data_IF_521772654010
#
_entry.id   IF_521772654010
#
_cell.length_a   1.000
_cell.length_b   1.000
_cell.length_c   1.000
_cell.angle_alpha   90.00
_cell.angle_beta   90.00
_cell.angle_gamma   90.00
#
_symmetry.space_group_name_H-M   'P 1'
#
loop_
_entity.id
_entity.type
_entity.pdbx_description
1 polymer ?
#
# COMPACT_ATOMS: atom_id res chain seq x y z
N UNK A 1 49.09 -13.96 46.44
CA UNK A 1 49.74 -12.39 45.32
C UNK A 1 49.80 -13.01 43.55
N UNK A 2 49.58 -12.28 42.62
CA UNK A 2 48.39 -12.24 42.05
C UNK A 2 47.95 -13.21 41.15
N UNK A 3 46.32 -13.85 41.26
CA UNK A 3 46.28 -14.62 39.30
C UNK A 3 45.74 -13.45 38.89
N UNK A 4 46.20 -12.93 37.55
CA UNK A 4 45.70 -12.30 36.18
C UNK A 4 45.14 -13.21 35.39
N UNK A 5 43.38 -12.79 35.86
CA UNK A 5 42.58 -13.66 34.98
C UNK A 5 42.69 -12.61 33.44
N UNK A 6 42.96 -13.22 32.29
CA UNK A 6 42.45 -12.55 31.02
C UNK A 6 40.69 -12.92 30.71
N UNK A 7 40.03 -11.58 31.16
CA UNK A 7 38.45 -11.74 30.72
C UNK A 7 38.77 -11.55 28.79
N UNK A 8 38.17 -12.53 28.30
CA UNK A 8 37.78 -12.55 27.02
C UNK A 8 36.96 -11.91 27.03
N UNK A 9 36.59 -10.57 26.16
CA UNK A 9 35.43 -9.68 25.69
C UNK A 9 34.59 -10.88 24.88
N UNK A 10 33.40 -10.84 24.69
CA UNK A 10 32.64 -11.53 24.15
C UNK A 10 31.51 -10.59 23.17
N UNK A 11 32.24 -10.52 22.05
CA UNK A 11 31.86 -9.57 21.29
C UNK A 11 30.34 -10.32 21.04
N UNK A 12 29.37 -9.42 21.14
CA UNK A 12 28.08 -9.56 21.60
C UNK A 12 27.84 -9.35 19.32
N UNK A 13 27.54 -10.31 19.25
CA UNK A 13 26.93 -10.71 17.41
C UNK A 13 25.99 -10.12 17.94
N UNK A 14 25.73 -8.56 16.99
CA UNK A 14 24.40 -7.97 16.36
C UNK A 14 22.91 -9.17 15.82
N UNK A 15 22.58 -9.44 16.54
CA UNK A 15 21.10 -10.79 16.62
C UNK A 15 20.49 -9.66 15.53
N UNK A 16 20.81 -10.27 14.02
CA UNK A 16 20.20 -9.65 12.73
C UNK A 16 18.52 -10.04 13.28
N UNK A 17 17.42 -9.08 13.77
CA UNK A 17 16.58 -9.78 13.51
C UNK A 17 15.67 -9.78 12.35
N UNK A 18 15.76 -10.53 11.93
CA UNK A 18 14.60 -10.50 10.20
C UNK A 18 13.46 -10.58 10.75
N UNK A 19 12.38 -9.97 10.14
CA UNK A 19 11.43 -10.00 10.06
C UNK A 19 10.26 -11.46 10.01
N UNK A 20 9.48 -12.05 10.76
CA UNK A 20 8.83 -13.07 11.11
C UNK A 20 8.96 -14.35 9.62
N UNK A 21 9.15 -15.30 9.64
CA UNK A 21 8.55 -16.19 9.03
C UNK A 21 6.98 -16.39 9.69
N UNK A 22 5.78 -16.43 8.47
CA UNK A 22 4.66 -16.58 7.92
C UNK A 22 4.06 -17.22 8.81
N UNK A 23 2.88 -16.59 10.14
CA UNK A 23 2.84 -16.43 10.89
C UNK A 23 2.44 -16.05 12.01
N UNK A 24 3.03 -14.99 12.26
CA UNK A 24 3.32 -14.19 13.22
C UNK A 24 2.32 -12.87 13.00
N UNK A 25 1.62 -12.36 13.83
CA UNK A 25 1.42 -10.74 13.81
C UNK A 25 2.14 -9.83 12.88
N UNK A 26 1.79 -8.45 12.13
CA UNK A 26 2.50 -8.07 11.72
C UNK A 26 3.61 -7.10 12.30
N UNK A 27 4.55 -6.93 11.98
CA UNK A 27 5.25 -5.74 12.51
C UNK A 27 4.63 -4.03 12.11
N UNK A 28 4.59 -3.53 13.54
CA UNK A 28 4.34 -2.08 12.80
C UNK A 28 5.65 -1.24 12.68
N UNK A 29 5.80 -0.87 11.42
CA UNK A 29 6.76 0.60 11.01
C UNK A 29 6.77 1.75 10.61
N UNK A 30 7.51 2.55 11.58
CA UNK A 30 7.57 3.69 11.61
C UNK A 30 8.36 4.91 11.62
N UNK A 31 8.36 6.02 10.76
CA UNK A 31 9.64 6.89 10.68
C UNK A 31 10.01 7.65 12.11
N UNK A 32 11.27 7.44 12.04
CA UNK A 32 11.09 8.30 13.86
C UNK A 32 12.88 8.98 13.65
N UNK A 33 12.54 9.95 14.39
CA UNK A 33 14.11 10.80 14.24
C UNK A 33 13.79 12.47 14.04
N UNK A 34 14.56 13.38 14.51
CA UNK A 34 14.72 14.66 14.13
C UNK A 34 14.66 15.16 12.58
N UNK A 35 14.94 13.80 11.78
CA UNK A 35 15.43 13.85 10.21
C UNK A 35 14.68 12.78 9.68
N UNK A 36 13.65 12.08 10.25
CA UNK A 36 13.51 11.35 9.69
C UNK A 36 14.39 9.83 9.35
N UNK A 37 15.22 9.80 10.09
CA UNK A 37 16.84 9.03 9.27
C UNK A 37 16.70 7.66 9.86
N UNK A 38 15.76 6.92 10.81
CA UNK A 38 15.57 5.50 11.82
C UNK A 38 14.48 5.15 11.43
N UNK A 39 14.44 3.99 10.92
CA UNK A 39 13.10 3.04 11.06
C UNK A 39 13.30 2.41 12.29
N UNK A 40 11.47 2.37 12.71
CA UNK A 40 11.36 1.41 14.24
C UNK A 40 10.19 0.33 13.67
N UNK A 41 10.85 -0.30 14.05
CA UNK A 41 10.05 -1.84 14.14
C UNK A 41 9.64 -2.20 15.02
N UNK A 42 8.13 -2.00 15.27
CA UNK A 42 7.27 -2.69 16.82
C UNK A 42 7.29 -4.02 16.57
N UNK A 43 7.67 -5.05 17.24
CA UNK A 43 7.03 -6.72 17.19
C UNK A 43 5.66 -6.05 18.10
N UNK A 44 4.97 -6.51 17.73
CA UNK A 44 3.40 -6.72 18.45
C UNK A 44 3.23 -8.07 19.37
N UNK A 45 4.22 -9.10 18.88
CA UNK A 45 4.07 -10.45 19.30
C UNK A 45 4.67 -9.92 20.88
N UNK A 46 6.36 -9.89 20.50
CA UNK A 46 6.74 -9.57 21.63
C UNK A 46 6.82 -8.09 22.33
N UNK A 47 5.97 -7.23 22.10
CA UNK A 47 5.81 -5.74 22.07
C UNK A 47 7.61 -4.89 22.46
N UNK A 48 8.40 -5.46 21.46
CA UNK A 48 9.29 -4.98 21.43
C UNK A 48 9.61 -4.12 20.45
N UNK A 49 10.48 -3.04 20.48
CA UNK A 49 11.37 -2.02 18.95
C UNK A 49 12.43 -2.66 18.92
N UNK A 50 12.40 -2.64 17.31
CA UNK A 50 14.09 -2.73 16.64
C UNK A 50 14.23 -1.84 15.93
N UNK A 51 15.33 -1.11 16.37
CA UNK A 51 15.76 0.13 15.60
C UNK A 51 16.39 -0.06 13.96
N UNK A 52 16.38 0.37 13.31
CA UNK A 52 17.17 0.22 11.87
C UNK A 52 17.09 1.58 11.35
N UNK A 53 18.12 1.31 10.30
CA UNK A 53 18.58 2.73 9.34
C UNK A 53 18.44 1.93 8.19
N UNK A 54 17.50 2.09 7.53
CA UNK A 54 17.40 1.46 5.83
C UNK A 54 17.25 2.83 5.20
N UNK A 55 18.40 3.33 4.65
CA UNK A 55 18.81 4.53 3.65
C UNK A 55 17.75 4.66 2.35
N UNK A 56 17.36 3.63 2.13
CA UNK A 56 16.24 3.95 0.76
C UNK A 56 14.84 4.59 1.42
N UNK A 57 15.25 4.37 2.98
CA UNK A 57 13.62 4.87 3.14
C UNK A 57 13.92 6.53 4.30
N UNK A 58 14.82 6.97 4.00
CA UNK A 58 15.44 7.97 4.75
C UNK A 58 15.02 9.44 4.27
N UNK A 59 13.80 10.17 4.74
CA UNK A 59 13.18 11.09 4.01
C UNK A 59 12.29 10.90 3.07
N UNK A 60 11.73 9.95 3.03
CA UNK A 60 10.79 8.91 1.79
C UNK A 60 9.78 9.24 2.56
N UNK A 61 8.87 8.96 1.73
CA UNK A 61 7.72 8.89 1.98
C UNK A 61 7.05 7.06 1.15
N UNK A 62 5.97 6.75 2.34
CA UNK A 62 5.69 5.32 1.68
C UNK A 62 4.10 5.50 1.53
N UNK A 63 4.03 5.50 0.18
CA UNK A 63 2.59 5.65 -0.74
C UNK A 63 1.77 4.57 0.34
N UNK A 64 2.24 3.13 0.00
CA UNK A 64 1.29 1.97 0.32
C UNK A 64 2.35 1.09 1.31
N UNK A 65 1.35 0.01 1.77
CA UNK A 65 2.47 -1.48 1.81
C UNK A 65 1.78 -2.33 1.62
N UNK A 66 2.00 -3.56 0.53
CA UNK A 66 1.33 -4.45 0.57
C UNK A 66 2.16 -5.72 -0.26
N UNK A 67 1.73 -7.08 0.24
CA UNK A 67 2.22 -8.64 -0.26
C UNK A 67 4.12 -8.06 0.27
N UNK A 68 4.52 -7.36 1.02
CA UNK A 68 5.81 -7.14 1.91
C UNK A 68 6.79 -6.51 1.09
N UNK A 69 5.94 -5.81 0.41
CA UNK A 69 6.51 -4.46 -0.44
C UNK A 69 6.35 -2.88 0.15
N UNK A 70 6.65 -2.02 0.12
CA UNK A 70 6.83 -0.79 0.29
C UNK A 70 6.50 0.03 -1.26
N UNK A 71 5.62 0.84 -1.79
CA UNK A 71 5.86 1.89 -2.64
C UNK A 71 6.38 3.28 -1.87
N UNK A 72 7.47 3.51 -2.70
CA UNK A 72 8.16 4.56 -2.11
C UNK A 72 7.23 5.96 -3.50
N UNK A 73 7.07 6.59 -2.86
CA UNK A 73 6.62 8.09 -3.66
C UNK A 73 6.20 9.62 -2.79
N UNK A 74 6.90 10.58 -3.30
CA UNK A 74 7.10 11.51 -2.53
C UNK A 74 6.83 12.86 -3.12
N UNK A 75 6.48 13.82 -2.29
CA UNK A 75 6.46 15.47 -3.11
C UNK A 75 7.26 16.09 -3.52
N UNK A 76 8.69 15.74 -3.23
CA UNK A 76 9.80 16.66 -3.16
C UNK A 76 10.63 16.23 -4.47
N UNK A 77 10.79 15.32 -4.65
CA UNK A 77 11.58 14.54 -5.62
C UNK A 77 11.25 13.65 -6.91
N UNK A 78 11.09 14.32 -8.12
CA UNK A 78 10.37 13.37 -9.32
C UNK A 78 11.26 11.26 -9.15
N UNK A 79 13.03 12.22 -8.56
CA UNK A 79 12.98 10.99 -9.19
C UNK A 79 13.02 9.08 -7.85
N UNK A 80 11.95 10.00 -6.82
CA UNK A 80 11.69 8.74 -5.61
C UNK A 80 10.46 8.16 -6.06
N UNK A 81 10.47 7.83 -7.42
CA UNK A 81 9.28 6.40 -7.50
C UNK A 81 9.60 4.97 -7.68
N UNK A 82 9.46 4.15 -6.28
CA UNK A 82 10.09 2.92 -6.57
C UNK A 82 9.60 1.85 -5.63
N UNK A 83 9.65 0.49 -5.86
CA UNK A 83 9.45 -0.51 -4.98
C UNK A 83 10.51 -1.13 -4.38
N UNK A 84 10.43 -1.18 -2.89
CA UNK A 84 11.38 -1.65 -1.74
C UNK A 84 10.64 -3.02 -1.43
N UNK A 85 10.67 -4.02 -1.32
CA UNK A 85 11.43 -4.88 -0.20
C UNK A 85 12.04 -4.97 0.76
N UNK A 86 11.81 -4.16 2.03
CA UNK A 86 12.44 -3.37 3.31
C UNK A 86 13.44 -5.26 4.28
N UNK A 87 13.01 -6.31 3.93
CA UNK A 87 13.43 -7.81 4.00
C UNK A 87 15.01 -8.30 2.93
N UNK A 88 14.45 -7.64 2.05
CA UNK A 88 15.21 -8.62 0.97
C UNK A 88 16.38 -7.61 0.12
N UNK A 89 16.00 -6.22 0.69
CA UNK A 89 16.72 -5.19 0.13
C UNK A 89 16.33 -5.12 -1.16
N UNK A 90 15.58 -5.52 -2.56
CA UNK A 90 15.19 -6.02 -3.45
C UNK A 90 14.64 -4.41 -3.82
N UNK A 91 15.07 -3.41 -4.81
CA UNK A 91 14.45 -1.87 -5.42
C UNK A 91 14.10 -2.72 -6.78
N UNK A 92 12.75 -1.94 -7.21
CA UNK A 92 12.45 -1.99 -8.57
C UNK A 92 11.73 -0.67 -8.51
N UNK A 93 12.80 0.12 -9.66
CA UNK A 93 12.43 1.68 -10.09
C UNK A 93 11.73 1.73 -10.74
N UNK A 94 10.51 2.64 -10.69
CA UNK A 94 9.38 2.92 -11.60
C UNK A 94 9.57 3.60 -12.58
N UNK A 95 8.73 4.51 -13.65
CA UNK A 95 8.60 5.50 -14.00
C UNK A 95 8.49 6.80 -13.37
N UNK A 96 9.44 8.05 -13.25
CA UNK A 96 9.61 8.91 -12.90
C UNK A 96 8.40 9.87 -12.73
N UNK A 97 7.42 10.66 -11.67
CA UNK A 97 6.55 11.21 -11.60
C UNK A 97 6.98 13.01 -11.44
N UNK A 98 5.75 13.44 -12.39
CA UNK A 98 6.20 14.96 -12.45
C UNK A 98 6.19 15.76 -10.99
N UNK A 99 6.58 16.75 -10.69
CA UNK A 99 7.05 17.28 -9.76
C UNK A 99 5.67 17.96 -9.13
N UNK A 100 4.80 18.14 -10.07
CA UNK A 100 3.29 18.06 -9.68
C UNK A 100 2.27 17.03 -9.17
N UNK A 101 3.16 15.94 -9.21
CA UNK A 101 2.03 14.50 -9.58
C UNK A 101 1.67 14.88 -7.85
N UNK A 102 -0.08 14.66 -7.32
CA UNK A 102 -0.81 14.14 -6.49
C UNK A 102 -1.35 13.11 -6.34
N UNK A 103 -1.90 12.30 -5.39
CA UNK A 103 -2.44 11.23 -4.67
C UNK A 103 -3.30 11.19 -3.56
N UNK A 104 -4.31 10.68 -3.75
CA UNK A 104 -5.01 10.37 -2.30
C UNK A 104 -4.56 9.28 -1.93
N UNK A 105 -4.79 7.95 -2.82
CA UNK A 105 -4.60 6.44 -2.36
C UNK A 105 -3.38 5.77 -4.02
N UNK A 106 -2.56 4.70 -2.83
CA UNK A 106 -1.58 4.15 -3.51
C UNK A 106 -2.04 2.60 -3.30
N UNK A 107 -1.69 1.75 -4.28
CA UNK A 107 -2.16 0.35 -4.51
C UNK A 107 -1.45 -0.28 -5.38
N UNK A 108 -1.07 -1.44 -4.83
CA UNK A 108 -0.83 -2.81 -5.62
C UNK A 108 -1.63 -3.61 -6.13
N UNK A 109 -1.63 -3.96 -7.19
CA UNK A 109 -2.56 -5.49 -7.59
C UNK A 109 -2.48 -6.91 -7.66
N UNK A 110 -1.02 -6.83 -6.93
CA UNK A 110 -0.52 -8.30 -6.80
C UNK A 110 0.89 -7.65 -5.95
N UNK A 111 1.83 -8.99 -6.05
CA UNK A 111 3.12 -8.78 -5.58
C UNK A 111 3.84 -8.92 -6.71
N UNK A 112 5.15 -7.57 -6.66
CA UNK A 112 5.26 -7.08 -7.84
C UNK A 112 6.48 -8.03 -8.62
N UNK A 113 6.78 -9.39 -8.06
CA UNK A 113 7.27 -10.37 -8.86
C UNK A 113 6.09 -11.37 -9.78
N UNK A 114 4.89 -10.97 -9.54
CA UNK A 114 4.21 -11.13 -10.58
C UNK A 114 4.09 -10.14 -11.89
N UNK A 115 4.37 -10.76 -12.73
CA UNK A 115 4.37 -9.91 -14.01
C UNK A 115 2.84 -9.54 -14.67
N UNK A 116 1.70 -9.59 -14.14
CA UNK A 116 0.97 -8.86 -14.19
C UNK A 116 0.38 -7.81 -12.89
N UNK A 117 1.24 -7.71 -12.06
CA UNK A 117 1.30 -6.49 -10.90
C UNK A 117 1.29 -5.08 -11.20
N UNK A 118 0.36 -4.33 -10.70
CA UNK A 118 0.18 -3.03 -11.62
C UNK A 118 0.59 -2.46 -10.31
N UNK A 119 1.29 -1.38 -10.22
CA UNK A 119 1.29 -0.02 -9.66
C UNK A 119 0.06 1.19 -9.54
N UNK A 120 -0.46 1.33 -8.78
CA UNK A 120 -1.47 2.65 -8.94
C UNK A 120 -1.84 3.22 -7.80
N UNK A 121 -1.83 4.82 -8.52
CA UNK A 121 -2.08 5.63 -8.20
C UNK A 121 -3.46 6.60 -7.85
N UNK A 122 -4.36 6.86 -7.04
CA UNK A 122 -5.83 7.29 -7.44
C UNK A 122 -5.78 8.59 -6.96
N UNK A 123 -6.52 9.59 -7.49
CA UNK A 123 -6.80 10.69 -7.23
C UNK A 123 -7.98 11.04 -7.60
N UNK A 124 -9.13 11.11 -6.34
CA UNK A 124 -10.07 11.48 -6.03
C UNK A 124 -10.98 12.98 -6.48
N UNK A 125 -11.49 13.16 -6.76
CA UNK A 125 -12.48 15.01 -7.22
C UNK A 125 -13.67 14.72 -7.44
N UNK A 126 -14.55 15.28 -7.37
CA UNK A 126 -16.01 15.35 -7.51
C UNK A 126 -16.48 14.74 -8.49
N UNK A 127 -17.34 13.54 -8.33
CA UNK A 127 -17.83 12.69 -9.31
C UNK A 127 -16.40 11.98 -10.16
N UNK A 128 -15.16 12.26 -9.98
CA UNK A 128 -14.31 11.55 -10.80
C UNK A 128 -13.28 10.90 -10.04
N UNK A 129 -12.29 10.08 -10.79
CA UNK A 129 -11.54 9.06 -10.30
C UNK A 129 -10.38 9.31 -11.22
N UNK A 130 -9.21 9.90 -10.88
CA UNK A 130 -7.89 9.62 -11.88
C UNK A 130 -7.24 8.57 -11.41
N UNK A 131 -6.91 7.45 -12.41
CA UNK A 131 -5.50 6.24 -11.88
C UNK A 131 -4.59 6.77 -12.90
N UNK A 132 -3.66 6.95 -12.39
CA UNK A 132 -2.62 7.17 -12.82
C UNK A 132 -1.47 5.58 -12.43
N UNK A 133 -1.14 4.60 -13.95
CA UNK A 133 -0.51 3.24 -13.30
C UNK A 133 0.42 2.93 -14.15
N UNK A 134 0.86 1.62 -13.73
CA UNK A 134 2.20 1.32 -14.89
C UNK A 134 2.36 -0.15 -14.00
N UNK A 135 3.19 -1.31 -15.05
CA UNK A 135 3.68 -2.55 -14.67
C UNK A 135 4.73 -2.47 -13.91
N UNK A 136 5.88 -3.44 -12.67
CA UNK A 136 6.79 -2.67 -12.97
C UNK A 136 7.91 -3.18 -13.75
N UNK A 137 8.79 -2.25 -14.62
CA UNK A 137 9.40 -2.69 -15.87
C UNK A 137 9.00 -1.99 -16.73
N UNK A 138 8.07 -1.05 -16.73
CA UNK A 138 7.54 0.29 -17.46
C UNK A 138 8.45 1.18 -17.54
N UNK A 139 8.05 2.15 -18.36
CA UNK A 139 9.07 3.58 -19.16
C UNK A 139 8.12 4.66 -18.70
N UNK A 140 7.05 4.36 -18.65
CA UNK A 140 6.12 5.19 -18.27
C UNK A 140 4.79 5.07 -17.76
N UNK A 141 3.94 6.13 -17.71
CA UNK A 141 2.79 6.05 -16.45
C UNK A 141 1.72 6.38 -17.70
N UNK A 142 0.58 5.35 -17.64
CA UNK A 142 -0.63 5.34 -17.94
C UNK A 142 -1.64 6.20 -17.13
N UNK A 143 -2.22 7.00 -17.82
CA UNK A 143 -3.56 7.74 -17.18
C UNK A 143 -4.69 7.65 -17.80
N UNK A 144 -5.74 7.17 -17.05
CA UNK A 144 -7.06 7.20 -17.01
C UNK A 144 -7.99 7.87 -16.11
N UNK A 145 -9.24 8.52 -16.59
CA UNK A 145 -10.12 8.95 -15.68
C UNK A 145 -11.51 8.59 -15.86
N UNK A 146 -12.27 8.08 -14.80
CA UNK A 146 -13.26 7.45 -14.39
C UNK A 146 -14.38 8.60 -14.24
N UNK A 147 -15.38 8.39 -14.31
CA UNK A 147 -16.95 8.87 -13.28
C UNK A 147 -17.21 8.46 -12.56
N UNK A 148 -17.39 9.16 -11.17
CA UNK A 148 -17.84 7.89 -10.19
C UNK A 148 -19.26 8.94 -10.15
N UNK A 149 -20.39 8.06 -10.24
CA UNK A 149 -21.33 8.02 -10.65
C UNK A 149 -22.26 9.17 -9.65
N UNK A 150 -22.96 10.21 -9.55
CA UNK A 150 -24.07 10.86 -9.11
C UNK A 150 -24.59 12.10 -9.61
N UNK A 151 -25.49 12.18 -9.04
CA UNK A 151 -26.93 12.62 -9.78
C UNK A 151 -26.26 14.64 -9.10
N UNK A 152 -25.47 14.71 -7.93
CA UNK A 152 -25.60 15.60 -7.28
C UNK A 152 -24.36 15.94 -7.21
N UNK A 153 -22.81 15.62 -7.78
CA UNK A 153 -21.79 15.38 -7.36
C UNK A 153 -21.29 15.42 -6.01
N UNK A 154 -21.83 14.31 -5.30
CA UNK A 154 -20.97 14.64 -3.69
C UNK A 154 -20.71 13.14 -3.36
N UNK A 155 -20.06 11.95 -4.07
CA UNK A 155 -20.08 10.64 -3.61
C UNK A 155 -18.23 10.91 -3.48
N UNK A 156 -18.48 10.78 -2.27
CA UNK A 156 -16.49 10.80 -1.31
C UNK A 156 -16.03 9.05 -1.58
N UNK A 157 -14.76 9.14 -1.72
CA UNK A 157 -14.44 7.71 -1.29
C UNK A 157 -13.86 7.42 0.03
N UNK A 158 -14.41 6.39 0.48
CA UNK A 158 -14.38 6.24 1.71
C UNK A 158 -13.49 5.22 1.92
N UNK A 159 -13.17 4.32 0.98
CA UNK A 159 -11.85 3.16 1.07
C UNK A 159 -11.69 2.48 -0.18
N UNK A 160 -10.14 2.21 -0.53
CA UNK A 160 -9.71 1.42 -1.47
C UNK A 160 -8.98 0.20 -1.01
N UNK A 161 -9.48 -1.32 -1.97
CA UNK A 161 -9.28 -2.14 -1.26
C UNK A 161 -8.53 -2.91 -2.54
N UNK A 162 -7.62 -4.00 -2.53
CA UNK A 162 -7.31 -4.73 -3.66
C UNK A 162 -8.00 -6.36 -3.66
N UNK A 163 -8.49 -6.41 -4.54
CA UNK A 163 -9.41 -8.10 -4.49
C UNK A 163 -8.78 -9.08 -5.91
N UNK A 164 -7.96 -10.16 -5.66
CA UNK A 164 -7.76 -10.43 -6.84
C UNK A 164 -6.75 -9.42 -7.93
N UNK A 165 -6.34 -8.79 -8.12
CA UNK A 165 -5.92 -7.88 -8.70
C UNK A 165 -6.70 -6.44 -9.17
N UNK A 166 -8.09 -6.99 -8.81
CA UNK A 166 -9.16 -5.94 -9.10
C UNK A 166 -9.19 -4.75 -8.06
N UNK A 167 -9.28 -3.43 -8.36
CA UNK A 167 -9.46 -2.90 -7.39
C UNK A 167 -10.61 -2.34 -6.72
N UNK A 168 -11.12 -2.10 -5.53
CA UNK A 168 -12.49 -1.82 -5.30
C UNK A 168 -12.97 -0.98 -4.45
N UNK A 169 -13.41 0.15 -4.83
CA UNK A 169 -13.67 1.26 -4.11
C UNK A 169 -15.36 1.48 -3.48
N UNK A 170 -15.22 2.10 -2.43
CA UNK A 170 -16.39 1.87 -1.76
C UNK A 170 -16.18 3.45 -1.36
N UNK A 171 -17.38 4.01 -1.57
CA UNK A 171 -17.81 5.59 -1.18
C UNK A 171 -18.82 5.31 -0.07
N UNK A 172 -18.88 6.98 0.16
CA UNK A 172 -19.68 7.12 1.26
C UNK A 172 -21.18 6.75 1.17
N UNK A 173 -21.82 7.03 -0.48
CA UNK A 173 -23.18 6.13 -0.56
C UNK A 173 -23.29 5.17 -0.74
N UNK A 174 -22.16 4.27 -0.38
CA UNK A 174 -22.65 2.53 -0.60
C UNK A 174 -22.65 2.11 -1.53
N UNK A 175 -22.10 2.96 -2.58
CA UNK A 175 -21.56 2.16 -4.03
C UNK A 175 -20.47 1.42 -4.06
N UNK A 176 -20.55 0.54 -4.36
CA UNK A 176 -19.33 -0.38 -4.67
C UNK A 176 -18.59 -0.34 -6.10
N UNK A 177 -17.44 0.37 -6.37
CA UNK A 177 -16.39 0.39 -8.04
C UNK A 177 -15.71 -0.52 -7.50
N UNK A 178 -15.74 -1.38 -9.04
CA UNK A 178 -14.94 -2.37 -9.24
C UNK A 178 -13.85 -1.66 -10.75
N UNK A 179 -12.74 -1.73 -10.62
CA UNK A 179 -11.96 -1.25 -11.76
C UNK A 179 -11.12 -2.32 -11.94
N UNK A 180 -10.98 -2.84 -13.05
CA UNK A 180 -10.68 -4.30 -13.49
C UNK A 180 -9.55 -3.61 -14.58
N UNK A 181 -8.20 -4.43 -14.56
CA UNK A 181 -7.11 -4.56 -15.37
C UNK A 181 -6.97 -5.73 -16.36
N UNK A 182 -7.64 -5.43 -17.71
CA UNK A 182 -7.26 -6.24 -18.61
C UNK A 182 -6.17 -6.44 -18.83
N UNK A 183 -5.55 -7.40 -19.99
CA UNK A 183 -4.64 -7.48 -20.67
C UNK A 183 -4.26 -6.39 -22.05
N UNK A 184 -5.60 -5.36 -22.18
CA UNK A 184 -5.52 -4.14 -23.25
C UNK A 184 -5.18 -2.84 -21.86
N UNK A 185 -5.36 -3.08 -21.03
CA UNK A 185 -5.63 -1.73 -19.69
C UNK A 185 -6.97 -1.18 -19.87
N UNK A 186 -7.92 -1.77 -20.37
CA UNK A 186 -9.30 -1.30 -20.32
C UNK A 186 -9.71 -1.44 -19.09
N UNK A 187 -10.19 -0.23 -18.50
CA UNK A 187 -11.19 -0.40 -17.28
C UNK A 187 -12.58 -0.50 -17.54
N UNK A 188 -12.88 -1.76 -16.72
CA UNK A 188 -14.51 -1.64 -16.61
C UNK A 188 -15.21 -1.29 -15.30
N UNK A 189 -16.13 -0.44 -15.09
CA UNK A 189 -16.86 -0.13 -13.31
C UNK A 189 -17.88 -0.64 -13.44
N UNK A 190 -17.74 -0.94 -12.32
CA UNK A 190 -19.47 -2.32 -11.86
C UNK A 190 -19.71 -1.08 -11.03
N UNK A 191 -20.79 -0.39 -10.49
CA UNK A 191 -22.04 0.03 -9.54
C UNK A 191 -22.75 -1.27 -9.15
N UNK A 192 -22.81 -1.42 -7.87
CA UNK A 192 -23.55 -2.35 -7.38
C UNK A 192 -24.01 -1.73 -5.98
N UNK A 193 -25.19 -1.04 -5.82
CA UNK A 193 -26.11 -0.34 -4.79
C UNK A 193 -26.63 -0.96 -3.97
N UNK A 194 -26.25 -0.80 -2.84
CA UNK A 194 -26.85 -1.82 -1.41
C UNK A 194 -28.35 -2.07 -1.92
N UNK A 195 -29.09 -1.43 -2.31
CA UNK A 195 -30.56 -1.40 -2.66
C UNK A 195 -30.66 -2.63 -3.45
N UNK A 196 -30.01 -3.03 -4.49
CA UNK A 196 -30.35 -4.11 -5.61
C UNK A 196 -30.04 -5.07 -5.20
N UNK A 197 -31.30 -6.01 -5.40
CA UNK A 197 -31.90 -7.52 -4.44
C UNK A 197 -31.54 -8.19 -5.51
N UNK A 198 -30.90 -7.93 -6.63
CA UNK A 198 -30.31 -8.98 -7.73
C UNK A 198 -29.50 -9.47 -7.61
N UNK A 199 -28.04 -9.10 -6.74
CA UNK A 199 -26.80 -9.51 -6.66
C UNK A 199 -26.59 -10.67 -5.64
N UNK A 200 -26.51 -11.57 -6.01
CA UNK A 200 -26.50 -12.68 -5.07
C UNK A 200 -25.65 -12.65 -4.13
N UNK A 201 -24.26 -11.91 -4.10
CA UNK A 201 -23.31 -11.70 -3.13
C UNK A 201 -23.88 -10.74 -1.80
N UNK A 202 -24.81 -9.51 -1.92
CA UNK A 202 -25.05 -8.50 -0.74
C UNK A 202 -26.02 -9.81 -0.31
N UNK A 203 -26.66 -10.58 -0.90
CA UNK A 203 -27.64 -11.44 0.40
C UNK A 203 -27.05 -12.41 1.50
N UNK A 204 -25.77 -12.41 0.94
CA UNK A 204 -24.54 -12.91 2.19
C UNK A 204 -24.43 -11.51 2.91
N UNK A 205 -23.84 -10.85 2.62
CA UNK A 205 -23.36 -9.76 3.66
C UNK A 205 -24.75 -9.58 4.64
N UNK A 206 -25.92 -9.04 3.70
CA UNK A 206 -27.18 -8.99 4.64
C UNK A 206 -27.16 -9.83 6.11
N UNK A 207 -26.65 -10.81 6.10
CA UNK A 207 -26.44 -12.42 7.10
C UNK A 207 -25.64 -12.10 8.31
N UNK A 208 -24.60 -10.97 8.02
CA UNK A 208 -23.51 -11.08 8.90
C UNK A 208 -23.41 -9.96 9.80
N UNK A 209 -24.11 -8.73 9.40
CA UNK A 209 -24.48 -7.33 9.76
C UNK A 209 -25.81 -7.35 10.57
N UNK A 210 -26.50 -7.74 11.43
CA UNK A 210 -27.82 -7.02 11.77
C UNK A 210 -27.78 -5.63 11.67
N UNK A 211 -28.96 -5.04 10.76
CA UNK A 211 -28.94 -3.80 11.00
C UNK A 211 -29.36 -3.37 12.39
N UNK A 212 -28.28 -2.46 13.21
CA UNK A 212 -28.75 -1.72 14.43
C UNK A 212 -28.77 -0.29 13.56
N UNK A 213 -30.55 0.24 13.61
CA UNK A 213 -30.83 1.38 14.04
C UNK A 213 -32.41 1.55 13.16
N UNK A 214 -33.30 2.08 14.04
CA UNK A 214 -34.19 2.59 13.50
C UNK A 214 -34.23 4.10 13.40
#
# INVERSE_FOLDING_TARGET
MKTNTKESVEEGQSLQCWPPTVGLLPWLVFINGSSEENQTFYDISESHCHVKSIPELQGKLVATCSYGWLVIAGYLISDDCFLLNPISTKKIQLPSLTPDFSYDNCVLSSPPDNPECVVMFLNFDIGTLDVTFCKPGDVEWTRQDFKLHDEDDSDYVRSVGVHKGDICILTWYEHLYFVKFDKSYAVTQYDLKWYDNTCPTMSKLHSRFPTYLL
#
